data_IF_614415729869
#
_entry.id   IF_614415729869
#
_cell.length_a   1.000
_cell.length_b   1.000
_cell.length_c   1.000
_cell.angle_alpha   90.00
_cell.angle_beta   90.00
_cell.angle_gamma   90.00
#
_symmetry.space_group_name_H-M   'P 1'
#
loop_
_entity.id
_entity.type
_entity.pdbx_description
1 polymer ?
#
# COMPACT_ATOMS: atom_id res chain seq x y z
N UNK A 1 -12.29 -21.66 -2.29
CA UNK A 1 -11.26 -21.09 -2.83
C UNK A 1 -10.87 -20.24 -3.81
N UNK A 2 -11.58 -19.95 -4.67
CA UNK A 2 -10.97 -19.17 -5.69
C UNK A 2 -11.47 -18.26 -5.82
N UNK A 3 -13.07 -17.37 -4.32
CA UNK A 3 -13.12 -16.23 -4.44
C UNK A 3 -12.37 -15.33 -3.45
N UNK A 4 -11.64 -15.87 -2.29
CA UNK A 4 -10.51 -14.94 -1.54
C UNK A 4 -9.42 -15.12 -2.31
N UNK A 5 -9.09 -16.17 -3.18
CA UNK A 5 -7.48 -15.79 -3.93
C UNK A 5 -7.80 -14.59 -4.82
N UNK A 6 -8.90 -14.59 -5.62
CA UNK A 6 -8.99 -13.44 -6.49
C UNK A 6 -8.87 -12.20 -5.71
N UNK A 7 -9.80 -12.06 -4.42
CA UNK A 7 -9.56 -10.92 -3.51
C UNK A 7 -8.35 -10.74 -3.03
N UNK A 8 -7.49 -11.85 -2.73
CA UNK A 8 -6.05 -11.17 -2.45
C UNK A 8 -4.98 -10.74 -3.84
N UNK A 9 -5.31 -11.16 -4.93
CA UNK A 9 -4.79 -11.13 -5.83
C UNK A 9 -4.67 -9.66 -6.61
N UNK A 10 -5.87 -9.38 -6.45
CA UNK A 10 -6.64 -7.85 -7.24
C UNK A 10 -6.22 -6.78 -6.11
N UNK A 11 -6.20 -7.25 -4.57
CA UNK A 11 -5.72 -5.96 -3.64
C UNK A 11 -4.55 -5.82 -3.66
N UNK A 12 -3.18 -7.45 -3.78
CA UNK A 12 -1.95 -7.56 -3.75
C UNK A 12 -1.63 -6.97 -4.98
N UNK A 13 -2.27 -6.84 -6.14
CA UNK A 13 -1.52 -6.37 -7.39
C UNK A 13 -1.52 -5.38 -7.49
N UNK A 14 -3.06 -4.54 -7.12
CA UNK A 14 -2.70 -3.07 -6.83
C UNK A 14 -2.07 -2.18 -6.27
N UNK A 15 -2.10 -2.82 -4.69
CA UNK A 15 -1.04 -2.53 -3.88
C UNK A 15 0.88 -2.34 -4.66
N UNK A 16 1.13 -3.86 -5.24
CA UNK A 16 2.08 -3.33 -5.57
C UNK A 16 2.69 -2.67 -6.74
N UNK A 17 1.78 -2.83 -7.91
CA UNK A 17 1.68 -1.40 -8.49
C UNK A 17 1.79 -0.08 -8.27
N UNK A 18 0.86 0.26 -6.96
CA UNK A 18 1.29 1.57 -6.88
C UNK A 18 2.17 1.98 -5.61
N UNK A 19 2.89 0.84 -4.80
CA UNK A 19 4.18 0.84 -4.53
C UNK A 19 4.99 1.28 -5.14
N UNK A 20 5.33 0.52 -6.54
CA UNK A 20 6.24 0.25 -7.90
C UNK A 20 6.43 2.00 -8.40
N UNK A 21 4.60 2.42 -8.49
CA UNK A 21 4.83 3.76 -9.12
C UNK A 21 5.55 4.89 -8.00
N UNK A 22 5.24 4.92 -7.08
CA UNK A 22 4.94 5.87 -5.75
C UNK A 22 7.18 5.85 -5.76
N UNK A 23 7.33 4.37 -5.80
CA UNK A 23 8.93 4.60 -5.80
C UNK A 23 9.78 4.91 -6.59
N UNK A 24 9.38 4.76 -8.01
CA UNK A 24 10.20 5.03 -9.15
C UNK A 24 10.00 6.73 -9.07
N UNK A 25 8.75 7.36 -9.14
CA UNK A 25 8.44 8.69 -8.73
C UNK A 25 9.13 9.29 -7.84
N UNK A 26 9.35 9.54 -6.65
CA UNK A 26 9.46 10.05 -5.45
C UNK A 26 11.09 9.03 -4.87
N UNK A 27 10.98 7.97 -4.81
CA UNK A 27 12.58 7.78 -3.81
C UNK A 27 13.72 8.50 -4.22
N UNK A 28 13.86 9.23 -5.45
CA UNK A 28 14.85 9.55 -6.20
C UNK A 28 15.13 11.27 -5.45
N UNK A 29 14.05 11.81 -4.97
CA UNK A 29 13.49 12.90 -4.48
C UNK A 29 14.56 13.63 -3.25
N UNK A 30 14.53 12.68 -2.60
CA UNK A 30 15.11 12.80 -1.08
C UNK A 30 16.10 10.96 -0.61
N UNK A 31 16.58 11.09 -0.93
CA UNK A 31 17.78 9.45 -1.03
C UNK A 31 18.23 9.38 0.52
N UNK A 32 18.60 9.82 1.31
CA UNK A 32 18.37 9.81 2.38
C UNK A 32 17.19 9.39 3.58
N UNK A 33 16.11 9.67 3.05
CA UNK A 33 14.94 9.15 2.88
C UNK A 33 13.51 9.00 2.22
N UNK A 34 14.05 7.82 1.41
CA UNK A 34 12.86 7.70 0.28
C UNK A 34 11.50 8.22 0.64
N UNK A 35 10.66 9.21 -0.25
CA UNK A 35 9.54 9.50 0.28
C UNK A 35 8.72 8.49 -0.43
N UNK A 36 9.15 8.21 -1.70
CA UNK A 36 7.94 7.23 -2.23
C UNK A 36 7.34 6.24 -1.15
N UNK A 37 8.91 5.46 -0.29
CA UNK A 37 8.68 3.61 0.23
C UNK A 37 7.94 4.75 1.63
N UNK A 38 8.22 5.76 2.11
CA UNK A 38 7.42 6.26 3.14
C UNK A 38 6.29 6.30 3.21
N UNK A 39 6.07 7.41 2.18
CA UNK A 39 4.27 7.81 1.93
C UNK A 39 3.35 6.14 1.96
N UNK A 40 3.96 5.15 0.86
CA UNK A 40 3.03 3.76 1.28
C UNK A 40 2.89 3.19 2.15
N UNK A 41 3.82 3.29 2.82
CA UNK A 41 3.55 3.10 4.57
C UNK A 41 2.78 3.34 5.48
N UNK A 42 2.77 4.82 5.25
CA UNK A 42 2.02 5.35 5.90
C UNK A 42 0.39 5.61 5.16
N UNK A 43 0.10 5.44 4.19
CA UNK A 43 -1.08 5.41 3.78
C UNK A 43 -1.31 3.97 3.83
N UNK A 44 -0.94 2.90 4.42
CA UNK A 44 -1.29 1.73 4.24
C UNK A 44 -1.48 1.41 5.34
N UNK A 45 -0.67 1.66 6.61
CA UNK A 45 -0.90 2.06 7.75
C UNK A 45 -2.08 2.61 7.93
N UNK A 46 -2.77 4.06 8.13
CA UNK A 46 -3.84 4.60 7.61
C UNK A 46 -5.32 3.80 7.39
N UNK A 47 -4.95 3.14 6.06
CA UNK A 47 -5.84 2.43 5.23
C UNK A 47 -6.26 1.16 6.60
N UNK A 48 -5.23 0.52 7.00
CA UNK A 48 -5.55 -0.64 8.34
C UNK A 48 -6.31 -0.39 9.36
N UNK A 49 -5.52 0.85 9.68
CA UNK A 49 -6.16 1.71 10.90
C UNK A 49 -7.72 1.82 11.06
N UNK A 50 -7.98 2.43 9.31
CA UNK A 50 -9.26 2.81 9.15
C UNK A 50 -10.03 1.69 8.92
N UNK A 51 -10.17 0.79 8.43
CA UNK A 51 -10.32 -1.17 7.85
C UNK A 51 -10.38 -1.66 9.68
N UNK A 52 -9.77 -1.48 10.77
CA UNK A 52 -9.64 -1.81 11.77
C UNK A 52 -11.02 -1.14 13.05
N UNK A 53 -10.89 -0.14 12.52
CA UNK A 53 -12.38 1.32 13.15
C UNK A 53 -13.52 0.96 12.74
N UNK A 54 -13.90 0.27 11.71
CA UNK A 54 -14.67 0.07 10.62
C UNK A 54 -15.18 -1.19 10.52
N UNK A 55 -14.17 -2.12 10.78
CA UNK A 55 -14.35 -3.66 10.09
C UNK A 55 -14.80 -4.32 12.25
N UNK A 56 -14.26 -4.06 13.13
CA UNK A 56 -13.73 -4.58 14.64
C UNK A 56 -15.25 -4.68 15.37
N UNK A 57 -16.23 -4.42 14.53
CA UNK A 57 -17.38 -4.28 15.52
C UNK A 57 -17.89 -5.83 15.33
#
# INVERSE_FOLDING_TARGET
MLKPLLAVMIGGSAGCVLRWLFAMRFNSLFPNLPPGTLLVNLIGGLVIGGAMAWFVR
#
